data_IF_515510310509
#
_entry.id   IF_515510310509
#
_cell.length_a   1.000
_cell.length_b   1.000
_cell.length_c   1.000
_cell.angle_alpha   90.00
_cell.angle_beta   90.00
_cell.angle_gamma   90.00
#
_symmetry.space_group_name_H-M   'P 1'
#
loop_
_entity.id
_entity.type
_entity.pdbx_description
1 polymer ?
#
# COMPACT_ATOMS: atom_id res chain seq x y z
N UNK A 1 12.97 -16.99 -65.66
CA UNK A 1 11.48 -17.77 -64.71
C UNK A 1 11.96 -18.57 -63.90
N UNK A 2 12.77 -19.92 -64.88
CA UNK A 2 12.30 -21.02 -63.90
C UNK A 2 13.56 -20.65 -62.67
N UNK A 3 14.66 -20.10 -62.53
CA UNK A 3 15.32 -19.79 -61.28
C UNK A 3 14.29 -19.20 -60.18
N UNK A 4 13.69 -18.33 -60.75
CA UNK A 4 12.88 -17.86 -59.16
C UNK A 4 12.05 -18.41 -58.85
N UNK A 5 11.46 -19.69 -59.16
CA UNK A 5 10.78 -20.87 -58.49
C UNK A 5 11.38 -21.56 -57.88
N UNK A 6 12.79 -22.00 -58.04
CA UNK A 6 13.81 -22.87 -57.35
C UNK A 6 14.01 -21.61 -56.06
N UNK A 7 14.19 -20.69 -56.09
CA UNK A 7 14.67 -19.81 -54.96
C UNK A 7 13.54 -19.55 -53.75
N UNK A 8 11.75 -19.52 -54.17
CA UNK A 8 10.76 -19.50 -53.72
C UNK A 8 10.47 -21.20 -53.27
N UNK A 9 10.63 -21.88 -53.51
CA UNK A 9 10.69 -23.73 -52.86
C UNK A 9 11.40 -24.00 -51.74
N UNK A 10 13.09 -23.39 -52.29
CA UNK A 10 13.96 -23.56 -51.28
C UNK A 10 13.77 -22.94 -50.41
N UNK A 11 13.07 -21.71 -50.32
CA UNK A 11 13.24 -20.23 -49.07
C UNK A 11 11.23 -21.19 -48.47
N UNK A 12 10.74 -21.76 -49.09
CA UNK A 12 9.58 -22.95 -48.45
C UNK A 12 9.57 -24.03 -47.32
N UNK A 13 11.12 -24.33 -48.13
CA UNK A 13 12.10 -25.64 -47.14
C UNK A 13 12.80 -24.77 -46.42
N UNK A 14 13.15 -24.12 -46.47
CA UNK A 14 13.65 -23.60 -45.80
C UNK A 14 13.18 -23.01 -44.26
N UNK A 15 11.62 -22.79 -44.02
CA UNK A 15 11.03 -22.36 -42.84
C UNK A 15 10.84 -24.02 -42.26
N UNK A 16 10.85 -24.94 -42.73
CA UNK A 16 10.10 -26.39 -42.43
C UNK A 16 11.40 -27.35 -41.59
N UNK A 17 13.10 -26.47 -41.63
CA UNK A 17 13.70 -27.43 -40.70
C UNK A 17 12.79 -27.23 -39.24
N UNK A 18 11.71 -27.39 -38.87
CA UNK A 18 11.32 -28.26 -37.71
C UNK A 18 12.08 -28.82 -36.70
N UNK A 19 13.79 -28.52 -36.28
CA UNK A 19 14.62 -29.30 -35.42
C UNK A 19 13.20 -29.67 -34.21
N UNK A 20 13.14 -30.83 -34.23
CA UNK A 20 12.15 -31.74 -33.42
C UNK A 20 13.67 -32.03 -32.25
N UNK A 21 12.90 -31.17 -31.17
CA UNK A 21 14.31 -31.01 -29.99
C UNK A 21 14.15 -32.28 -29.69
N UNK A 22 15.20 -33.43 -29.32
CA UNK A 22 15.56 -34.72 -29.47
C UNK A 22 16.07 -34.50 -27.81
N UNK A 23 16.34 -35.32 -26.89
CA UNK A 23 16.96 -35.41 -25.69
C UNK A 23 17.75 -36.75 -26.49
N UNK A 24 18.85 -36.59 -26.01
CA UNK A 24 19.88 -37.40 -26.52
C UNK A 24 19.85 -38.35 -25.57
N UNK A 25 19.89 -37.98 -24.64
CA UNK A 25 20.75 -38.88 -23.38
C UNK A 25 20.11 -39.19 -22.40
N UNK A 26 18.58 -39.27 -22.40
CA UNK A 26 17.51 -39.98 -21.66
C UNK A 26 16.68 -40.10 -22.43
N UNK A 27 16.60 -41.90 -22.47
CA UNK A 27 16.09 -42.92 -23.22
C UNK A 27 14.38 -42.15 -22.83
N UNK A 28 13.40 -42.53 -23.63
CA UNK A 28 11.84 -42.18 -23.70
C UNK A 28 11.15 -43.56 -22.39
N UNK A 29 12.20 -44.24 -22.11
CA UNK A 29 11.71 -45.34 -21.09
C UNK A 29 12.25 -44.71 -19.60
N UNK A 30 13.05 -43.97 -19.63
CA UNK A 30 13.06 -43.34 -18.02
C UNK A 30 11.71 -42.69 -17.54
N UNK A 31 11.50 -43.05 -16.09
CA UNK A 31 10.74 -42.50 -15.53
C UNK A 31 10.61 -41.15 -15.55
N UNK A 32 11.70 -40.44 -15.60
CA UNK A 32 11.82 -39.16 -15.58
C UNK A 32 11.49 -37.95 -16.84
N UNK A 33 11.75 -39.23 -18.17
CA UNK A 33 11.56 -38.50 -19.73
C UNK A 33 10.36 -37.68 -19.56
N UNK A 34 9.45 -38.24 -19.37
CA UNK A 34 8.13 -37.06 -19.93
C UNK A 34 7.95 -36.00 -19.01
N UNK A 35 8.43 -35.91 -17.45
CA UNK A 35 8.91 -34.68 -17.43
C UNK A 35 10.02 -33.35 -17.60
N UNK A 36 10.82 -34.31 -17.72
CA UNK A 36 12.10 -33.57 -18.40
C UNK A 36 11.58 -32.83 -20.32
N UNK A 37 10.95 -33.49 -21.10
CA UNK A 37 10.36 -33.60 -22.38
C UNK A 37 9.55 -32.59 -22.43
N UNK A 38 8.56 -32.48 -21.24
CA UNK A 38 7.76 -31.35 -21.10
C UNK A 38 8.42 -30.04 -20.56
N UNK A 39 9.45 -30.02 -19.72
CA UNK A 39 9.69 -28.74 -19.27
C UNK A 39 10.19 -28.25 -20.34
N UNK A 40 11.38 -28.96 -21.46
CA UNK A 40 12.14 -28.23 -22.45
C UNK A 40 11.33 -27.98 -23.08
N UNK A 41 10.02 -28.90 -23.62
CA UNK A 41 9.09 -28.03 -24.94
C UNK A 41 7.98 -27.01 -24.27
N UNK A 42 8.03 -26.62 -22.56
CA UNK A 42 7.88 -25.40 -21.67
C UNK A 42 8.53 -24.64 -22.28
N UNK A 43 9.85 -25.06 -22.47
CA UNK A 43 10.82 -23.83 -22.85
C UNK A 43 11.76 -23.23 -21.53
N UNK A 44 11.39 -24.02 -20.55
CA UNK A 44 11.49 -24.05 -18.67
C UNK A 44 13.07 -24.14 -18.80
N UNK A 45 13.22 -25.45 -19.88
CA UNK A 45 15.23 -26.18 -19.89
C UNK A 45 15.20 -25.84 -21.40
N UNK A 46 16.98 -25.43 -21.66
CA UNK A 46 17.09 -25.62 -22.56
C UNK A 46 18.26 -26.76 -22.89
N UNK A 47 18.52 -27.56 -23.85
CA UNK A 47 19.60 -28.86 -23.70
C UNK A 47 20.62 -27.99 -24.39
N UNK A 48 21.43 -29.01 -23.48
CA UNK A 48 23.27 -28.44 -24.63
C UNK A 48 23.98 -28.64 -25.79
N UNK A 49 24.06 -27.42 -26.39
CA UNK A 49 24.86 -27.56 -26.90
C UNK A 49 24.61 -29.22 -28.51
N UNK A 50 24.76 -30.29 -27.48
CA UNK A 50 25.49 -31.60 -27.81
C UNK A 50 23.92 -32.16 -28.17
N UNK A 51 22.95 -31.50 -27.54
CA UNK A 51 21.81 -32.00 -27.40
C UNK A 51 21.09 -32.60 -25.66
N UNK A 52 22.36 -33.14 -25.47
CA UNK A 52 21.47 -33.35 -23.99
C UNK A 52 20.80 -32.47 -22.76
N UNK A 53 20.49 -33.32 -22.16
CA UNK A 53 20.23 -32.52 -20.91
C UNK A 53 20.83 -32.45 -19.52
N UNK A 54 21.93 -33.75 -19.73
CA UNK A 54 22.74 -34.06 -18.25
C UNK A 54 21.91 -34.35 -17.02
N UNK A 55 21.02 -35.12 -16.89
CA UNK A 55 20.19 -35.38 -15.86
C UNK A 55 20.92 -35.63 -14.11
N UNK A 56 22.24 -35.64 -14.31
CA UNK A 56 22.99 -35.78 -13.33
C UNK A 56 23.72 -35.25 -13.12
N UNK A 57 24.23 -34.07 -13.75
CA UNK A 57 24.89 -32.90 -13.51
C UNK A 57 24.36 -31.84 -12.66
N UNK A 58 24.94 -31.44 -11.53
CA UNK A 58 24.76 -30.51 -10.96
C UNK A 58 24.04 -28.98 -11.07
N UNK A 59 23.23 -28.34 -11.04
CA UNK A 59 22.60 -27.26 -11.54
C UNK A 59 23.46 -25.94 -10.49
N UNK A 60 24.15 -24.90 -11.35
CA UNK A 60 24.22 -23.89 -10.87
C UNK A 60 23.66 -22.99 -10.55
N UNK A 61 23.98 -22.32 -9.30
CA UNK A 61 23.08 -21.21 -8.99
C UNK A 61 22.46 -20.29 -10.13
N UNK A 62 23.22 -19.92 -11.09
CA UNK A 62 22.67 -19.19 -12.07
C UNK A 62 21.84 -19.15 -13.01
N UNK A 63 21.91 -20.76 -13.61
CA UNK A 63 21.43 -21.75 -13.65
C UNK A 63 19.56 -21.69 -13.72
N UNK A 64 19.56 -21.84 -12.33
CA UNK A 64 18.58 -21.58 -11.37
C UNK A 64 17.80 -20.92 -11.56
N UNK A 65 18.76 -19.61 -11.18
CA UNK A 65 17.88 -18.57 -11.70
C UNK A 65 17.20 -18.28 -12.69
N UNK A 66 17.79 -18.57 -14.26
CA UNK A 66 17.48 -18.11 -15.19
C UNK A 66 16.11 -18.84 -15.60
N UNK A 67 16.26 -20.57 -14.83
CA UNK A 67 15.12 -21.04 -15.28
C UNK A 67 13.56 -20.67 -14.22
N UNK A 68 14.18 -20.50 -13.09
CA UNK A 68 12.87 -19.80 -11.92
C UNK A 68 12.27 -18.38 -12.71
N UNK A 69 13.32 -17.18 -13.57
CA UNK A 69 12.69 -16.28 -13.90
C UNK A 69 12.21 -16.90 -15.57
N UNK A 70 11.80 -18.06 -16.05
CA UNK A 70 11.45 -18.23 -17.17
C UNK A 70 10.24 -18.81 -16.79
N UNK A 71 9.90 -19.42 -15.33
CA UNK A 71 8.75 -20.34 -15.06
C UNK A 71 7.92 -19.16 -14.41
N UNK A 72 8.32 -17.98 -13.83
CA UNK A 72 7.56 -16.64 -13.50
C UNK A 72 7.04 -15.78 -13.97
N UNK A 73 8.00 -15.75 -15.77
CA UNK A 73 7.35 -14.80 -16.65
C UNK A 73 5.94 -15.85 -17.32
N UNK A 74 5.96 -17.32 -17.42
CA UNK A 74 4.64 -18.08 -18.01
C UNK A 74 3.50 -18.08 -17.20
N UNK A 75 3.91 -18.00 -16.09
CA UNK A 75 3.06 -17.53 -14.82
C UNK A 75 2.21 -16.42 -15.01
N UNK A 76 3.02 -15.37 -15.45
CA UNK A 76 2.92 -14.09 -15.09
C UNK A 76 1.68 -13.94 -16.38
N UNK A 77 2.01 -14.33 -18.02
CA UNK A 77 1.35 -14.55 -18.90
C UNK A 77 0.26 -15.27 -18.88
N UNK A 78 0.15 -15.91 -18.01
CA UNK A 78 -1.13 -16.64 -18.62
C UNK A 78 -2.41 -16.41 -16.87
N UNK A 79 -1.55 -15.31 -15.73
CA UNK A 79 -2.21 -14.50 -15.16
C UNK A 79 -2.76 -13.23 -15.32
N UNK A 80 -2.73 -12.86 -16.54
CA UNK A 80 -2.97 -11.74 -17.47
C UNK A 80 -4.33 -11.24 -17.41
N UNK A 81 -5.54 -11.75 -16.99
CA UNK A 81 -6.89 -11.92 -16.93
C UNK A 81 -7.08 -11.55 -15.67
N UNK A 82 -7.56 -10.61 -15.10
CA UNK A 82 -8.38 -10.27 -13.88
C UNK A 82 -9.67 -11.12 -14.01
N UNK A 83 -9.24 -11.87 -13.14
CA UNK A 83 -10.59 -13.31 -13.00
C UNK A 83 -11.83 -12.90 -12.07
N UNK A 84 -12.97 -12.93 -12.55
CA UNK A 84 -14.35 -12.50 -11.89
C UNK A 84 -14.12 -12.95 -10.37
N UNK A 85 -13.54 -13.89 -10.02
CA UNK A 85 -12.91 -14.15 -8.43
C UNK A 85 -12.08 -13.01 -7.70
N UNK A 86 -10.93 -12.25 -8.30
CA UNK A 86 -10.57 -11.19 -7.89
C UNK A 86 -11.51 -9.94 -7.49
N UNK A 87 -12.06 -9.57 -8.56
CA UNK A 87 -13.06 -8.67 -8.48
C UNK A 87 -13.95 -9.06 -7.30
N UNK A 88 -14.70 -10.16 -7.17
CA UNK A 88 -15.09 -10.30 -5.58
C UNK A 88 -14.73 -9.88 -4.29
N UNK A 89 -12.81 -10.93 -4.29
CA UNK A 89 -12.13 -10.54 -3.38
C UNK A 89 -11.47 -9.21 -3.06
N UNK A 90 -11.86 -8.31 -3.74
CA UNK A 90 -11.64 -6.70 -4.24
C UNK A 90 -12.59 -6.25 -3.44
N UNK A 91 -14.41 -6.54 -4.03
CA UNK A 91 -15.19 -6.41 -3.48
C UNK A 91 -15.42 -6.69 -1.83
N UNK A 92 -14.85 -7.38 -1.45
CA UNK A 92 -15.44 -8.24 0.00
C UNK A 92 -14.17 -7.27 0.82
N UNK A 93 -13.19 -7.20 0.81
CA UNK A 93 -11.89 -6.17 1.09
C UNK A 93 -12.57 -4.94 1.26
N UNK A 94 -13.25 -4.30 -0.03
CA UNK A 94 -13.81 -2.98 0.27
C UNK A 94 -15.07 -2.80 1.29
N UNK A 95 -15.57 -3.96 1.38
CA UNK A 95 -16.86 -4.06 2.26
C UNK A 95 -16.53 -4.18 3.91
N UNK A 96 -15.59 -5.14 3.85
CA UNK A 96 -14.66 -5.37 4.95
C UNK A 96 -13.96 -3.73 5.82
N UNK A 97 -13.40 -3.17 5.40
CA UNK A 97 -12.88 -1.67 5.37
C UNK A 97 -13.33 -0.73 5.56
N UNK A 98 -15.13 -0.58 4.82
CA UNK A 98 -15.80 0.35 4.85
C UNK A 98 -16.25 0.80 5.96
N UNK A 99 -16.77 -0.20 7.37
CA UNK A 99 -16.98 0.31 8.41
C UNK A 99 -16.11 0.84 9.41
N UNK A 100 -14.79 0.25 8.67
CA UNK A 100 -13.41 0.89 9.84
C UNK A 100 -13.23 2.28 9.46
N UNK A 101 -13.38 2.65 7.95
CA UNK A 101 -13.19 4.48 7.29
C UNK A 101 -14.76 5.34 8.36
N UNK A 102 -15.76 4.67 8.31
CA UNK A 102 -16.58 5.49 8.70
C UNK A 102 -16.62 5.35 10.43
N UNK A 103 -16.48 4.63 10.76
CA UNK A 103 -16.06 4.95 12.77
C UNK A 103 -14.75 5.99 13.03
N UNK A 104 -13.98 5.90 11.89
CA UNK A 104 -12.88 6.86 12.32
C UNK A 104 -13.05 8.35 11.83
N UNK A 105 -14.10 8.58 10.95
CA UNK A 105 -14.86 9.84 10.52
C UNK A 105 -15.81 9.72 11.79
N UNK A 106 -16.41 9.12 12.53
CA UNK A 106 -16.89 9.83 13.84
C UNK A 106 -16.58 10.31 14.74
N UNK A 107 -15.65 9.03 15.14
CA UNK A 107 -14.17 9.62 15.88
C UNK A 107 -14.15 10.97 15.97
N UNK A 108 -12.99 11.56 14.16
CA UNK A 108 -12.93 12.57 14.26
C UNK A 108 -13.79 14.03 14.39
N UNK A 109 -15.06 13.33 14.02
CA UNK A 109 -16.24 14.51 14.05
C UNK A 109 -16.90 14.44 15.96
N UNK A 110 -16.37 13.79 16.67
CA UNK A 110 -17.18 13.80 17.96
C UNK A 110 -15.56 14.64 18.78
N UNK A 111 -14.53 14.23 18.32
CA UNK A 111 -13.47 14.99 18.90
C UNK A 111 -13.33 16.08 18.14
N UNK A 112 -13.42 16.62 17.50
CA UNK A 112 -13.69 18.07 16.61
C UNK A 112 -14.69 18.71 17.85
N UNK A 113 -15.78 18.21 17.79
CA UNK A 113 -17.18 18.72 18.99
C UNK A 113 -16.55 19.12 20.44
N UNK A 114 -15.67 18.26 20.97
CA UNK A 114 -14.95 18.02 22.37
C UNK A 114 -13.84 19.40 21.79
N UNK A 115 -13.08 19.52 21.29
CA UNK A 115 -12.20 20.86 20.99
C UNK A 115 -13.27 22.05 20.98
N UNK A 116 -14.11 21.97 20.16
CA UNK A 116 -14.91 23.39 20.22
C UNK A 116 -15.65 23.71 21.35
N UNK A 117 -16.48 22.59 22.08
CA UNK A 117 -16.39 22.64 23.70
C UNK A 117 -15.57 23.25 24.50
N UNK A 118 -14.41 22.49 24.50
CA UNK A 118 -13.77 22.87 25.47
C UNK A 118 -13.36 24.69 25.14
N UNK A 119 -13.19 24.92 23.56
CA UNK A 119 -12.67 26.55 23.41
C UNK A 119 -14.24 26.96 23.83
N UNK A 120 -15.11 26.79 23.56
CA UNK A 120 -16.56 28.03 24.51
C UNK A 120 -16.65 27.97 25.97
N UNK A 121 -15.55 26.97 26.73
CA UNK A 121 -15.90 26.59 27.95
C UNK A 121 -14.53 27.60 28.36
N UNK A 122 -13.28 27.34 27.78
CA UNK A 122 -11.98 28.31 27.81
C UNK A 122 -12.60 29.95 27.72
N UNK A 123 -13.53 30.68 26.84
CA UNK A 123 -14.06 31.82 26.64
C UNK A 123 -15.37 31.76 27.52
N UNK A 124 -16.01 31.36 28.19
CA UNK A 124 -16.57 31.71 29.48
C UNK A 124 -15.89 31.99 30.37
N UNK A 125 -15.22 31.19 30.80
CA UNK A 125 -14.02 31.24 32.07
C UNK A 125 -13.74 32.53 31.86
N UNK A 126 -12.96 33.36 30.66
CA UNK A 126 -12.60 34.41 30.34
C UNK A 126 -13.67 35.64 30.74
N UNK A 127 -14.72 34.98 30.44
CA UNK A 127 -15.76 36.44 30.53
C UNK A 127 -16.14 36.18 32.03
N UNK A 128 -16.43 35.21 32.73
CA UNK A 128 -16.55 35.61 34.07
C UNK A 128 -15.59 35.89 34.87
N UNK A 129 -14.17 35.55 34.63
CA UNK A 129 -13.49 36.22 35.44
C UNK A 129 -13.14 38.24 35.00
N UNK A 130 -13.48 38.57 34.18
CA UNK A 130 -13.23 39.74 33.48
C UNK A 130 -14.47 39.99 34.36
N UNK A 131 -15.87 39.87 34.80
CA UNK A 131 -16.62 40.29 35.36
C UNK A 131 -16.15 39.86 36.82
N UNK A 132 -15.81 39.34 37.37
CA UNK A 132 -15.23 39.22 38.21
C UNK A 132 -13.80 40.38 39.30
N UNK A 133 -13.33 40.47 37.81
CA UNK A 133 -12.25 41.50 38.40
C UNK A 133 -13.12 42.94 38.29
N UNK A 134 -13.65 42.90 37.45
CA UNK A 134 -14.85 44.54 36.95
C UNK A 134 -15.40 44.41 38.76
N UNK A 135 -15.88 43.43 39.17
CA UNK A 135 -16.64 43.21 40.74
C UNK A 135 -15.73 43.99 41.72
N UNK A 136 -14.46 43.31 41.74
CA UNK A 136 -13.69 43.54 42.74
C UNK A 136 -13.24 45.26 42.33
N UNK A 137 -13.20 45.51 41.17
CA UNK A 137 -12.37 46.94 41.12
C UNK A 137 -13.37 47.96 41.69
N UNK A 138 -15.04 47.47 41.93
CA UNK A 138 -16.13 48.36 41.83
C UNK A 138 -15.95 48.36 43.88
N UNK A 139 -15.97 47.86 44.44
CA UNK A 139 -16.12 47.20 45.72
C UNK A 139 -14.43 48.13 46.00
N UNK A 140 -13.40 47.77 45.36
CA UNK A 140 -11.98 48.40 45.99
C UNK A 140 -12.19 49.83 46.57
N UNK A 141 -12.95 50.40 44.95
CA UNK A 141 -13.38 52.46 44.99
C UNK A 141 -14.32 52.20 45.88
N UNK A 142 -15.20 51.74 46.06
CA UNK A 142 -16.17 52.00 47.14
C UNK A 142 -15.21 52.18 48.46
N UNK A 143 -14.87 51.29 48.98
CA UNK A 143 -13.71 51.15 50.30
C UNK A 143 -12.86 52.11 50.15
N UNK A 144 -12.21 52.42 49.11
CA UNK A 144 -11.06 53.39 49.01
C UNK A 144 -11.99 54.65 49.20
N UNK A 145 -13.27 55.14 48.85
CA UNK A 145 -13.80 56.51 49.26
C UNK A 145 -14.45 56.00 51.11
N UNK A 146 -14.67 55.24 51.15
CA UNK A 146 -15.51 55.03 52.66
C UNK A 146 -14.30 55.23 53.60
N UNK A 147 -13.04 54.80 53.23
CA UNK A 147 -11.68 55.24 54.11
C UNK A 147 -11.33 56.63 53.93
N UNK A 148 -11.47 57.15 52.85
CA UNK A 148 -11.58 58.32 52.84
C UNK A 148 -12.46 59.24 53.21
N UNK A 149 -13.87 59.17 53.31
CA UNK A 149 -14.79 59.73 54.32
C UNK A 149 -14.57 59.97 55.51
N UNK A 150 -13.98 58.34 56.09
CA UNK A 150 -13.63 58.33 57.75
C UNK A 150 -12.20 59.02 57.96
N UNK A 151 -11.45 59.04 57.27
CA UNK A 151 -10.20 59.87 57.26
C UNK A 151 -10.77 61.19 57.87
N UNK A 152 -11.60 62.08 56.78
CA UNK A 152 -12.06 63.36 57.02
C UNK A 152 -13.00 63.50 57.88
N UNK A 153 -13.79 62.46 58.26
CA UNK A 153 -14.21 62.72 59.73
C UNK A 153 -13.36 62.86 60.91
N UNK A 154 -12.47 62.05 61.09
CA UNK A 154 -11.60 61.77 61.64
C UNK A 154 -10.41 63.02 62.14
N UNK A 155 -10.31 64.06 60.98
CA UNK A 155 -9.55 65.22 61.21
C UNK A 155 -9.97 66.64 61.82
N UNK A 156 -11.86 66.42 61.45
CA UNK A 156 -12.66 67.47 61.74
C UNK A 156 -12.83 67.18 63.04
N UNK A 157 -12.44 66.09 64.21
CA UNK A 157 -12.67 65.92 65.27
C UNK A 157 -11.59 65.95 65.67
N UNK A 158 -10.31 66.59 65.25
CA UNK A 158 -9.21 66.87 65.72
C UNK A 158 -9.19 68.44 65.89
N UNK A 159 -9.76 69.03 65.14
CA UNK A 159 -10.08 70.18 64.83
C UNK A 159 -10.52 71.17 66.03
N UNK A 160 -11.85 70.74 66.36
CA UNK A 160 -12.70 71.13 67.49
C UNK A 160 -12.74 70.06 68.93
#
# INVERSE_FOLDING_TARGET
MKIMGYVLICLFHLSCLCLAVTISDVPSSDGDYTVINRSVKEGYFSLYSSGNFNPKQAVSRREASLIINKIMNSMREKKSSISSSDLGDLKQLSETFKPIYSEYEDKLRTLELHNQELKHNQDLLHSDISELNQSIHAFRKERKLLYGLLAGVGLLGIIF
#
